data_IF_941118732564
#
_entry.id   IF_941118732564
#
_cell.length_a   1.000
_cell.length_b   1.000
_cell.length_c   1.000
_cell.angle_alpha   90.00
_cell.angle_beta   90.00
_cell.angle_gamma   90.00
#
_symmetry.space_group_name_H-M   'P 1'
#
loop_
_entity.id
_entity.type
_entity.pdbx_description
1 polymer ?
#
# COMPACT_ATOMS: atom_id res chain seq x y z
N UNK A 1 -9.02 -16.80 2.21
CA UNK A 1 -9.41 -17.00 3.83
C UNK A 1 -9.59 -15.95 4.61
N UNK A 2 -10.34 -15.68 5.51
CA UNK A 2 -10.69 -13.80 5.66
C UNK A 2 -10.42 -13.51 7.06
N UNK A 3 -10.14 -14.17 7.92
CA UNK A 3 -9.80 -14.13 9.55
C UNK A 3 -8.83 -14.66 10.04
N UNK A 4 -7.17 -14.48 9.19
CA UNK A 4 -6.22 -15.29 9.66
C UNK A 4 -5.25 -14.10 10.50
N UNK A 5 -5.15 -14.31 11.84
CA UNK A 5 -4.55 -13.47 13.11
C UNK A 5 -3.48 -12.88 12.63
N UNK A 6 -2.57 -13.79 12.12
CA UNK A 6 -1.55 -12.92 11.03
C UNK A 6 -1.85 -12.22 10.02
N UNK A 7 -2.50 -12.05 9.18
CA UNK A 7 -2.73 -11.65 8.15
C UNK A 7 -2.15 -11.89 7.12
N UNK A 8 -1.75 -13.15 6.79
CA UNK A 8 -0.58 -14.10 5.82
C UNK A 8 -1.23 -13.07 4.68
N UNK A 9 -0.13 -13.41 3.36
CA UNK A 9 -0.74 -13.33 2.37
C UNK A 9 -1.27 -14.65 1.33
N UNK A 10 -2.47 -14.30 0.52
CA UNK A 10 -2.83 -15.31 -0.09
C UNK A 10 -1.87 -15.66 -1.37
N UNK A 11 -0.93 -15.93 -1.62
CA UNK A 11 -0.02 -16.36 -2.64
C UNK A 11 -0.48 -17.90 -3.10
N UNK A 12 -0.11 -17.44 -4.35
CA UNK A 12 -0.70 -19.37 -5.25
C UNK A 12 0.59 -19.88 -5.26
N UNK A 13 0.32 -20.99 -4.47
CA UNK A 13 0.88 -22.20 -4.61
C UNK A 13 1.41 -22.73 -5.93
N UNK A 14 2.86 -22.91 -5.68
CA UNK A 14 3.21 -23.38 -7.19
C UNK A 14 2.75 -25.09 -7.68
N UNK A 15 2.69 -24.86 -8.51
CA UNK A 15 2.16 -26.02 -9.28
C UNK A 15 3.20 -26.93 -10.36
N UNK A 16 3.45 -28.31 -10.55
CA UNK A 16 4.06 -28.94 -11.26
C UNK A 16 2.96 -29.45 -12.91
N UNK A 17 3.45 -29.75 -14.45
CA UNK A 17 2.90 -29.44 -15.03
C UNK A 17 1.70 -30.11 -14.98
N UNK A 18 1.78 -31.63 -14.15
CA UNK A 18 0.31 -32.25 -13.76
C UNK A 18 -0.55 -31.54 -13.15
N UNK A 19 -0.58 -30.38 -12.61
CA UNK A 19 -1.28 -29.68 -11.37
C UNK A 19 -0.81 -29.75 -9.95
N UNK A 20 -0.08 -30.66 -9.72
CA UNK A 20 -0.31 -30.72 -8.12
C UNK A 20 0.65 -29.63 -7.65
N UNK A 21 0.93 -29.94 -6.44
CA UNK A 21 1.90 -29.16 -5.65
C UNK A 21 3.38 -29.75 -5.58
N UNK A 22 4.51 -29.31 -5.89
CA UNK A 22 5.90 -29.74 -5.72
C UNK A 22 5.86 -30.26 -4.53
N UNK A 23 6.67 -31.83 -4.36
CA UNK A 23 7.38 -32.55 -2.99
C UNK A 23 7.76 -31.31 -1.92
N UNK A 24 7.44 -32.10 -0.76
CA UNK A 24 8.43 -30.60 -0.17
C UNK A 24 8.11 -29.61 -0.04
N UNK A 25 7.11 -29.20 -0.72
CA UNK A 25 6.98 -27.46 -0.51
C UNK A 25 6.06 -27.37 1.08
N UNK A 26 6.42 -26.16 1.70
CA UNK A 26 6.23 -26.15 2.85
C UNK A 26 5.55 -24.93 3.46
N UNK A 27 5.88 -23.85 2.26
CA UNK A 27 5.14 -22.53 2.36
C UNK A 27 6.31 -21.29 1.94
N UNK A 28 5.60 -20.46 1.86
CA UNK A 28 6.31 -18.83 1.70
C UNK A 28 7.31 -18.77 2.31
N UNK A 29 7.94 -18.07 2.82
CA UNK A 29 9.05 -17.33 3.94
C UNK A 29 8.62 -16.39 4.28
N UNK A 30 7.77 -15.39 3.62
CA UNK A 30 6.89 -14.35 4.02
C UNK A 30 5.86 -14.56 4.58
N UNK A 31 5.50 -15.68 4.80
CA UNK A 31 4.36 -16.09 6.14
C UNK A 31 4.61 -17.09 6.97
N UNK A 32 5.80 -17.32 6.79
CA UNK A 32 6.68 -17.99 8.03
C UNK A 32 7.03 -16.81 9.16
N UNK A 33 7.31 -15.97 9.18
CA UNK A 33 7.46 -14.96 10.16
C UNK A 33 6.20 -14.62 10.90
N UNK A 34 6.36 -14.69 11.77
CA UNK A 34 5.19 -13.75 13.20
C UNK A 34 5.48 -12.67 13.34
N UNK A 35 4.39 -11.84 12.45
CA UNK A 35 4.45 -10.28 12.96
C UNK A 35 3.64 -10.02 13.87
N UNK A 36 4.57 -8.79 14.99
CA UNK A 36 3.62 -8.16 16.42
C UNK A 36 2.38 -7.51 15.79
N UNK A 37 1.23 -7.82 16.91
CA UNK A 37 0.30 -6.87 16.37
C UNK A 37 -0.08 -5.66 16.30
N UNK A 38 0.75 -5.12 16.66
CA UNK A 38 0.97 -3.55 16.51
C UNK A 38 1.58 -2.71 15.37
N UNK A 39 2.04 -4.51 14.02
CA UNK A 39 2.76 -3.83 13.13
C UNK A 39 2.30 -4.73 11.41
N UNK A 40 0.93 -5.39 12.05
CA UNK A 40 0.44 -5.96 11.13
C UNK A 40 -0.57 -5.03 10.14
N UNK A 41 -1.32 -3.93 10.53
CA UNK A 41 -1.92 -3.21 9.87
C UNK A 41 -2.01 -1.67 10.15
N UNK A 42 -1.98 -0.45 9.50
CA UNK A 42 -2.42 0.46 9.84
C UNK A 42 -0.81 0.76 10.35
N UNK A 43 -0.05 1.00 9.85
CA UNK A 43 1.52 0.97 9.89
C UNK A 43 1.86 2.46 8.48
N UNK A 44 1.54 1.97 7.93
CA UNK A 44 1.66 2.44 6.72
C UNK A 44 0.63 3.85 6.40
N UNK A 45 1.05 5.60 5.77
CA UNK A 45 -0.24 6.11 5.20
C UNK A 45 -0.62 5.84 4.25
N UNK A 46 -0.89 4.35 3.97
CA UNK A 46 -1.78 3.95 2.77
C UNK A 46 -2.29 2.53 3.81
N UNK A 47 -2.24 2.44 4.76
CA UNK A 47 -3.14 1.91 6.10
C UNK A 47 -2.33 0.20 5.73
N UNK A 48 -1.17 0.15 5.78
CA UNK A 48 -0.63 -1.38 5.41
C UNK A 48 0.34 -1.70 6.50
N UNK A 49 0.61 -2.92 6.90
CA UNK A 49 1.21 -3.71 7.93
C UNK A 49 2.99 -3.96 7.48
N UNK A 50 3.81 -4.53 8.35
CA UNK A 50 5.25 -4.82 7.86
C UNK A 50 5.17 -5.79 6.98
N UNK A 51 3.83 -6.86 6.86
CA UNK A 51 3.72 -8.15 6.18
C UNK A 51 4.21 -7.90 4.56
N UNK A 52 2.76 -7.03 4.28
CA UNK A 52 2.77 -6.66 3.10
C UNK A 52 3.56 -5.31 2.42
N UNK A 53 4.34 -5.08 3.29
CA UNK A 53 5.08 -4.17 2.67
C UNK A 53 6.84 -4.21 2.95
N UNK A 54 7.02 -4.29 4.18
CA UNK A 54 8.67 -4.53 4.85
C UNK A 54 9.08 -6.03 4.25
N UNK A 55 8.50 -7.05 4.52
CA UNK A 55 9.01 -8.70 4.57
C UNK A 55 8.59 -8.81 3.31
N UNK A 56 7.60 -8.38 2.60
CA UNK A 56 7.19 -9.03 0.89
C UNK A 56 8.45 -8.44 0.25
N UNK A 57 8.80 -6.93 0.52
CA UNK A 57 9.73 -6.79 -0.29
C UNK A 57 11.35 -7.20 -0.15
N UNK A 58 11.39 -7.91 1.15
CA UNK A 58 12.34 -8.60 1.60
C UNK A 58 12.75 -10.13 0.97
N UNK A 59 11.72 -10.94 1.14
CA UNK A 59 11.26 -12.06 1.05
C UNK A 59 10.74 -12.70 -0.36
N UNK A 60 9.61 -11.72 -1.09
CA UNK A 60 8.79 -11.64 -2.16
C UNK A 60 8.08 -13.16 -2.20
N UNK A 61 8.40 -13.87 -3.00
CA UNK A 61 7.59 -15.44 -3.12
C UNK A 61 8.76 -16.27 -2.79
N UNK A 62 9.80 -16.31 -2.23
CA UNK A 62 10.62 -17.22 -1.48
C UNK A 62 10.04 -18.44 -0.94
N UNK A 63 10.26 -19.81 -1.30
CA UNK A 63 9.51 -20.89 -0.92
C UNK A 63 10.35 -21.80 -0.52
N UNK A 64 9.85 -22.34 0.27
CA UNK A 64 10.58 -22.98 1.56
C UNK A 64 9.88 -24.86 1.33
N UNK A 65 11.45 -25.41 1.45
CA UNK A 65 11.28 -26.56 1.53
C UNK A 65 11.91 -27.67 2.16
N UNK A 66 11.19 -29.16 2.53
CA UNK A 66 11.97 -29.95 3.75
C UNK A 66 13.34 -30.38 3.17
N UNK A 67 13.89 -30.77 2.15
CA UNK A 67 15.20 -30.99 1.70
C UNK A 67 15.53 -30.51 0.14
N UNK A 68 16.93 -30.16 -0.18
CA UNK A 68 17.56 -29.99 -0.82
C UNK A 68 16.79 -30.57 -2.78
N UNK A 69 16.95 -31.72 -2.48
CA UNK A 69 16.38 -32.83 -3.34
C UNK A 69 14.65 -32.30 -3.84
N UNK A 70 14.03 -32.16 -2.86
CA UNK A 70 12.25 -31.60 -3.46
C UNK A 70 12.78 -30.50 -4.01
N UNK A 71 13.90 -28.86 -3.44
CA UNK A 71 13.56 -27.88 -3.56
C UNK A 71 14.33 -27.90 -5.43
N UNK A 72 15.16 -28.95 -5.54
CA UNK A 72 16.05 -29.01 -6.66
C UNK A 72 14.81 -29.96 -7.89
N UNK A 73 13.76 -30.67 -7.34
CA UNK A 73 12.68 -31.17 -7.82
C UNK A 73 11.96 -29.96 -8.65
N UNK A 74 11.51 -29.09 -7.89
CA UNK A 74 10.79 -27.85 -7.68
C UNK A 74 11.50 -26.43 -8.65
N UNK A 75 12.42 -26.77 -9.15
CA UNK A 75 13.33 -25.69 -10.16
C UNK A 75 12.30 -25.25 -11.32
N UNK A 76 11.65 -25.58 -12.12
CA UNK A 76 10.82 -25.18 -12.74
C UNK A 76 9.54 -24.17 -11.97
N UNK A 77 9.24 -24.53 -10.96
CA UNK A 77 8.50 -23.66 -9.81
C UNK A 77 8.91 -22.71 -9.22
N UNK A 78 10.16 -22.34 -9.55
CA UNK A 78 10.63 -21.58 -8.57
C UNK A 78 10.86 -20.00 -9.44
N UNK A 79 10.35 -18.90 -8.61
CA UNK A 79 10.56 -17.43 -9.53
C UNK A 79 11.83 -16.86 -8.67
N UNK A 80 11.20 -16.74 -7.28
CA UNK A 80 12.13 -15.28 -6.54
C UNK A 80 13.01 -16.05 -5.99
N UNK A 81 13.36 -17.25 -5.56
CA UNK A 81 14.13 -18.33 -5.19
C UNK A 81 13.43 -18.98 -4.16
N UNK A 82 14.27 -19.55 -3.58
CA UNK A 82 13.84 -21.03 -2.42
C UNK A 82 14.99 -21.28 -1.61
N UNK A 83 14.45 -22.20 -0.40
CA UNK A 83 15.82 -22.70 0.95
C UNK A 83 14.56 -24.10 1.10
N UNK A 84 15.98 -24.60 2.00
CA UNK A 84 15.61 -25.79 2.16
C UNK A 84 16.51 -25.91 3.39
N UNK A 85 15.40 -26.97 4.52
CA UNK A 85 15.44 -27.07 5.64
C UNK A 85 16.76 -27.19 5.94
N UNK A 86 17.25 -28.51 5.21
CA UNK A 86 19.15 -29.21 5.11
C UNK A 86 19.96 -28.52 5.43
N UNK A 87 19.66 -27.11 4.33
CA UNK A 87 20.51 -25.58 4.50
C UNK A 87 20.87 -25.55 2.70
N UNK A 88 19.85 -25.99 1.76
CA UNK A 88 19.90 -25.41 0.17
C UNK A 88 19.58 -23.86 0.23
N UNK A 89 19.83 -23.41 -0.61
CA UNK A 89 19.84 -21.80 -0.88
C UNK A 89 19.94 -21.35 -2.36
N UNK A 90 18.69 -21.70 -3.08
CA UNK A 90 18.51 -20.64 -4.52
C UNK A 90 18.11 -19.25 -3.95
N UNK A 91 19.07 -18.53 -4.78
CA UNK A 91 18.54 -16.86 -4.41
C UNK A 91 17.55 -16.62 -5.90
N UNK A 92 17.28 -15.47 -6.26
CA UNK A 92 16.58 -14.65 -7.53
C UNK A 92 17.59 -14.93 -8.70
N UNK A 93 17.16 -15.12 -9.72
CA UNK A 93 17.44 -15.27 -11.14
C UNK A 93 18.31 -16.60 -10.86
N UNK A 94 17.98 -17.82 -10.02
CA UNK A 94 18.35 -19.02 -9.99
C UNK A 94 20.07 -19.25 -9.67
N UNK A 95 20.46 -18.50 -8.96
CA UNK A 95 21.84 -18.36 -8.75
C UNK A 95 22.05 -19.48 -7.41
N UNK A 96 22.70 -20.38 -7.24
CA UNK A 96 22.87 -21.48 -6.25
C UNK A 96 23.85 -20.89 -5.50
N UNK A 97 23.82 -21.06 -4.36
CA UNK A 97 24.93 -21.03 -3.01
C UNK A 97 25.05 -22.00 -2.39
N UNK A 98 26.30 -22.45 -2.88
CA UNK A 98 27.09 -23.60 -2.51
C UNK A 98 28.38 -23.42 -1.78
N UNK A 99 28.39 -24.54 -0.95
CA UNK A 99 29.93 -24.12 0.27
C UNK A 99 29.32 -24.49 1.49
N UNK A 100 30.68 -23.82 2.11
CA UNK A 100 29.91 -24.24 3.63
C UNK A 100 29.09 -23.14 4.19
N UNK A 101 28.45 -22.96 5.00
CA UNK A 101 27.64 -21.62 5.67
C UNK A 101 28.61 -20.74 6.14
N UNK A 102 28.17 -19.40 6.05
CA UNK A 102 29.14 -18.18 6.85
C UNK A 102 28.14 -18.37 7.78
N UNK A 103 28.49 -18.17 9.24
CA UNK A 103 27.62 -18.07 10.54
C UNK A 103 27.00 -16.99 10.21
N UNK A 104 26.43 -16.44 10.55
CA UNK A 104 25.48 -14.93 11.07
C UNK A 104 24.81 -15.19 12.37
N UNK A 105 25.80 -14.18 13.41
CA UNK A 105 25.39 -14.17 14.72
C UNK A 105 23.86 -13.57 14.86
N UNK A 106 23.33 -12.74 13.87
CA UNK A 106 22.43 -12.02 14.33
C UNK A 106 20.53 -13.39 13.80
N UNK A 107 20.02 -13.08 14.57
CA UNK A 107 18.73 -14.60 14.11
C UNK A 107 17.54 -13.65 14.89
N UNK A 108 17.02 -14.16 13.97
CA UNK A 108 15.42 -14.06 14.01
C UNK A 108 14.93 -13.99 15.55
N UNK A 109 14.17 -12.99 16.05
CA UNK A 109 13.88 -13.87 17.68
C UNK A 109 12.71 -15.05 17.58
N UNK A 110 12.67 -15.76 18.34
CA UNK A 110 11.46 -16.23 18.55
C UNK A 110 10.85 -15.31 19.15
N UNK A 111 9.69 -15.84 19.09
CA UNK A 111 8.37 -15.47 19.79
C UNK A 111 8.39 -15.90 20.82
N UNK A 112 8.05 -15.41 22.24
CA UNK A 112 7.50 -16.25 23.34
C UNK A 112 5.86 -16.32 23.20
N UNK A 113 5.96 -17.82 23.75
CA UNK A 113 4.36 -18.13 23.80
C UNK A 113 3.55 -17.75 24.82
N UNK A 114 4.33 -17.24 25.90
CA UNK A 114 3.51 -16.28 27.43
C UNK A 114 3.29 -14.83 26.74
N UNK A 115 2.41 -14.26 26.24
CA UNK A 115 1.98 -13.09 26.81
C UNK A 115 0.30 -13.68 27.37
N UNK A 116 -0.23 -13.93 28.62
CA UNK A 116 -1.00 -13.86 29.40
C UNK A 116 -1.52 -12.53 29.40
N UNK A 117 -2.03 -12.09 27.88
CA UNK A 117 -2.21 -10.47 28.09
C UNK A 117 -4.14 -10.83 27.71
N UNK A 118 -4.92 -10.34 28.51
CA UNK A 118 -6.84 -10.52 28.26
C UNK A 118 -6.83 -10.47 26.86
N UNK A 119 -7.59 -11.19 26.25
CA UNK A 119 -8.30 -11.07 24.64
C UNK A 119 -8.06 -9.52 24.41
N UNK A 120 -9.23 -9.23 25.34
CA UNK A 120 -9.37 -7.69 25.37
C UNK A 120 -8.62 -6.46 25.01
N UNK A 121 -7.20 -7.01 25.55
CA UNK A 121 -6.48 -5.46 26.07
C UNK A 121 -5.82 -5.90 24.05
N UNK A 122 -5.97 -6.74 23.58
CA UNK A 122 -5.81 -6.39 22.29
C UNK A 122 -6.96 -6.35 21.41
N UNK A 123 -7.81 -6.34 21.63
CA UNK A 123 -8.76 -5.63 20.60
C UNK A 123 -9.04 -4.11 20.86
N UNK A 124 -9.09 -3.62 22.34
CA UNK A 124 -8.59 -2.26 22.50
C UNK A 124 -8.01 -1.52 21.84
N UNK A 125 -6.60 -2.38 21.49
CA UNK A 125 -5.44 -1.40 21.59
C UNK A 125 -5.87 -1.87 19.87
N UNK A 126 -6.55 -2.60 19.31
CA UNK A 126 -6.82 -2.75 17.61
C UNK A 126 -7.36 -1.20 17.48
N UNK A 127 -8.76 -0.97 18.45
CA UNK A 127 -9.71 -0.11 18.45
C UNK A 127 -8.93 0.73 18.34
N UNK A 128 -7.75 1.42 19.24
CA UNK A 128 -7.34 2.76 19.61
C UNK A 128 -6.56 3.02 18.55
N UNK A 129 -5.69 2.33 17.47
CA UNK A 129 -5.27 2.46 16.54
C UNK A 129 -5.81 2.36 15.52
N UNK A 130 -7.10 1.96 15.03
CA UNK A 130 -8.08 2.25 14.01
C UNK A 130 -8.58 3.65 14.25
N UNK A 131 -8.82 4.06 15.48
CA UNK A 131 -9.72 5.31 15.90
C UNK A 131 -8.73 6.49 15.89
N UNK A 132 -7.34 6.15 16.34
CA UNK A 132 -6.51 7.04 15.26
C UNK A 132 -6.02 7.69 13.88
N UNK A 133 -6.19 6.68 13.50
CA UNK A 133 -5.96 6.52 12.04
C UNK A 133 -6.85 6.73 11.12
N UNK A 134 -7.95 7.06 11.70
CA UNK A 134 -9.54 7.70 11.06
C UNK A 134 -9.13 8.85 11.35
N UNK A 135 -8.70 9.61 12.40
CA UNK A 135 -9.08 11.17 12.72
C UNK A 135 -7.92 11.84 12.08
N UNK A 136 -6.67 11.01 11.50
CA UNK A 136 -6.06 11.66 10.70
C UNK A 136 -6.21 11.76 9.52
N UNK A 137 -6.90 10.08 8.98
CA UNK A 137 -7.49 10.53 7.56
C UNK A 137 -8.39 11.30 7.09
N UNK A 138 -9.38 11.81 8.15
CA UNK A 138 -10.37 13.03 7.82
C UNK A 138 -10.04 14.10 8.56
N UNK A 139 -8.59 14.17 8.90
CA UNK A 139 -8.00 15.67 8.85
C UNK A 139 -7.26 15.97 7.94
N UNK A 140 -6.71 14.97 7.00
CA UNK A 140 -5.82 15.46 5.49
C UNK A 140 -7.41 15.61 4.80
N UNK A 141 -8.25 14.71 4.60
CA UNK A 141 -9.43 15.12 4.22
C UNK A 141 -10.10 16.19 4.08
N UNK A 142 -10.28 17.01 5.27
CA UNK A 142 -10.99 18.32 6.12
C UNK A 142 -10.06 19.20 5.49
N UNK A 143 -8.60 19.18 5.16
CA UNK A 143 -7.90 20.52 4.76
C UNK A 143 -7.75 20.08 3.24
N UNK A 144 -7.90 19.12 2.65
CA UNK A 144 -7.89 18.97 0.86
C UNK A 144 -8.83 19.48 0.92
N UNK A 145 -10.46 19.49 0.96
CA UNK A 145 -11.77 19.86 1.22
C UNK A 145 -11.52 21.45 1.22
N UNK A 146 -11.19 22.03 2.15
CA UNK A 146 -10.88 23.39 2.33
C UNK A 146 -9.79 24.04 1.27
N UNK A 147 -9.06 23.68 0.92
CA UNK A 147 -8.02 24.04 -0.29
C UNK A 147 -8.69 24.18 -1.52
N UNK A 148 -9.81 23.06 -1.67
CA UNK A 148 -10.77 23.38 -3.02
C UNK A 148 -11.53 24.39 -3.15
N UNK A 149 -12.63 24.63 -1.59
CA UNK A 149 -13.45 25.66 -1.81
C UNK A 149 -12.48 27.18 -1.45
N UNK A 150 -11.42 27.36 -1.22
CA UNK A 150 -10.52 28.63 -0.94
C UNK A 150 -10.28 28.84 -2.80
N UNK A 151 -9.84 27.42 -3.36
CA UNK A 151 -9.89 28.09 -4.59
C UNK A 151 -10.76 28.44 -5.46
N UNK A 152 -12.22 27.33 -5.27
CA UNK A 152 -13.08 27.87 -5.83
C UNK A 152 -13.59 28.92 -5.78
N UNK A 153 -13.42 29.79 -4.24
CA UNK A 153 -14.23 31.11 -3.57
C UNK A 153 -13.35 31.97 -4.39
N UNK A 154 -12.16 31.86 -4.74
CA UNK A 154 -10.87 32.56 -5.50
C UNK A 154 -11.61 33.18 -7.16
N UNK A 155 -11.74 31.97 -7.71
CA UNK A 155 -11.98 31.82 -8.62
C UNK A 155 -13.35 32.60 -9.07
N UNK A 156 -14.64 32.01 -8.33
CA UNK A 156 -15.81 33.04 -8.16
C UNK A 156 -15.78 34.32 -8.10
N UNK A 157 -15.09 34.73 -7.16
CA UNK A 157 -14.39 36.48 -6.84
C UNK A 157 -14.23 36.93 -8.09
N UNK A 158 -13.01 36.78 -8.54
CA UNK A 158 -12.48 36.74 -9.61
C UNK A 158 -13.40 37.14 -11.05
N UNK A 159 -14.28 35.68 -11.12
CA UNK A 159 -15.03 36.05 -12.77
C UNK A 159 -16.14 37.05 -11.63
N UNK A 160 -16.68 37.42 -10.81
CA UNK A 160 -17.95 38.35 -10.20
C UNK A 160 -16.88 39.84 -10.80
N UNK A 161 -15.41 40.03 -10.38
CA UNK A 161 -15.51 41.27 -11.22
C UNK A 161 -15.42 41.20 -12.33
N UNK A 162 -14.94 40.33 -13.00
CA UNK A 162 -14.94 40.24 -14.11
C UNK A 162 -16.24 40.57 -15.09
N UNK A 163 -17.66 40.23 -14.54
CA UNK A 163 -18.90 40.40 -15.43
C UNK A 163 -19.33 41.62 -14.64
N UNK A 164 -18.99 42.58 -13.53
CA UNK A 164 -19.24 43.67 -13.56
C UNK A 164 -18.57 44.74 -13.72
N UNK A 165 -17.13 44.44 -14.68
CA UNK A 165 -16.84 45.65 -15.44
C UNK A 165 -17.34 45.35 -17.01
N UNK A 166 -17.30 43.98 -16.98
CA UNK A 166 -18.44 43.77 -18.62
C UNK A 166 -19.19 44.57 -18.91
N UNK A 167 -20.55 44.56 -17.83
CA UNK A 167 -21.85 45.22 -17.43
C UNK A 167 -21.63 46.53 -17.30
N UNK A 168 -20.31 47.26 -16.56
CA UNK A 168 -20.44 48.89 -16.59
C UNK A 168 -19.61 49.04 -18.27
N UNK A 169 -19.01 48.57 -18.77
CA UNK A 169 -18.37 48.84 -20.21
C UNK A 169 -19.77 48.66 -20.81
N UNK A 170 -20.34 47.80 -21.40
CA UNK A 170 -21.64 47.72 -21.70
C UNK A 170 -22.73 48.73 -21.88
N UNK A 171 -22.90 49.29 -20.36
CA UNK A 171 -23.30 50.50 -20.36
C UNK A 171 -23.09 51.73 -20.73
N UNK A 172 -21.76 51.77 -20.90
CA UNK A 172 -20.85 53.10 -21.53
C UNK A 172 -20.84 53.09 -22.98
N UNK A 173 -21.26 51.93 -23.50
CA UNK A 173 -21.70 51.91 -24.96
C UNK A 173 -22.86 52.06 -25.18
N UNK A 174 -24.08 52.03 -24.63
CA UNK A 174 -25.27 51.99 -24.94
C UNK A 174 -25.59 53.60 -24.99
N UNK A 175 -24.87 53.92 -23.95
CA UNK A 175 -25.24 55.60 -24.07
C UNK A 175 -24.23 56.44 -25.05
N UNK A 176 -23.41 55.72 -25.58
CA UNK A 176 -22.88 56.41 -26.61
C UNK A 176 -23.17 56.32 -27.64
N UNK A 177 -24.84 56.41 -28.31
CA UNK A 177 -25.36 56.46 -29.71
C UNK A 177 -25.16 57.79 -29.87
N UNK A 178 -24.32 58.12 -31.38
CA UNK A 178 -24.51 59.34 -31.60
C UNK A 178 -25.30 60.61 -32.18
N UNK A 179 -25.68 61.56 -31.40
CA UNK A 179 -26.37 62.79 -31.85
C UNK A 179 -25.64 63.05 -33.02
N UNK A 180 -26.46 61.99 -34.39
CA UNK A 180 -26.38 62.96 -35.73
C UNK A 180 -27.88 63.57 -36.75
N UNK A 181 -28.47 64.25 -35.84
CA UNK A 181 -29.41 64.86 -36.34
C UNK A 181 -29.32 66.13 -37.82
N UNK A 182 -29.07 65.42 -39.10
CA UNK A 182 -28.61 66.26 -40.01
C UNK A 182 -29.79 66.69 -40.39
N UNK A 183 -30.29 67.87 -39.89
CA UNK A 183 -31.14 68.78 -40.86
C UNK A 183 -30.59 69.16 -41.86
N UNK A 184 -31.63 69.03 -43.06
CA UNK A 184 -31.09 69.96 -44.35
C UNK A 184 -32.23 70.95 -44.44
N UNK A 185 -31.77 71.88 -44.40
CA UNK A 185 -33.11 72.84 -44.46
C UNK A 185 -32.26 73.61 -46.21
N UNK A 186 -32.78 73.91 -46.92
CA UNK A 186 -33.23 74.56 -48.56
C UNK A 186 -32.82 73.72 -49.29
#
# INVERSE_FOLDING_TARGET
>A
MVDDPQRRLDLLKPKLPNGDCPPGFIGFAVNMINVEFTNLFLLTGSGHGLRETLFYNLFSHVQVYKTREDMAFSLPCISDGAISLDGGMIKGAGVFSLGNRNDVDVRFPKSSVTSTLPDNYTDTKKHLKEMKWKRETMLEDIKREQALLDTARQSFERKKEEFVKFLAQSSAYATRKPHGMLSYKV
#
